data_IF_572705734927
#
_entry.id   IF_572705734927
#
_cell.length_a   1.000
_cell.length_b   1.000
_cell.length_c   1.000
_cell.angle_alpha   90.00
_cell.angle_beta   90.00
_cell.angle_gamma   90.00
#
_symmetry.space_group_name_H-M   'P 1'
#
loop_
_entity.id
_entity.type
_entity.pdbx_description
1 polymer ?
#
# COMPACT_ATOMS: atom_id res chain seq x y z
N UNK A 1 -0.32 -10.61 -3.10
CA UNK A 1 0.98 -10.42 -3.38
C UNK A 1 2.46 -10.13 -2.88
N UNK A 2 2.79 -10.41 -1.48
CA UNK A 2 3.59 -9.99 -0.52
C UNK A 2 4.27 -11.24 -0.22
N UNK A 3 2.99 -12.32 0.26
CA UNK A 3 3.27 -12.84 1.21
C UNK A 3 4.16 -14.41 0.51
N UNK A 4 3.86 -14.51 -1.04
CA UNK A 4 4.33 -15.73 -1.58
C UNK A 4 6.00 -15.56 -1.88
N UNK A 5 6.60 -14.67 -1.80
CA UNK A 5 8.08 -14.05 -1.82
C UNK A 5 9.15 -14.76 -0.91
N UNK A 6 8.41 -14.87 0.48
CA UNK A 6 9.14 -15.15 1.80
C UNK A 6 8.91 -16.44 2.36
N UNK A 7 7.47 -17.17 1.81
CA UNK A 7 7.35 -19.02 1.84
C UNK A 7 7.82 -19.26 1.53
N UNK A 8 8.74 -19.29 0.60
CA UNK A 8 10.09 -20.47 -0.58
C UNK A 8 8.94 -20.66 -1.42
N UNK A 9 7.89 -19.82 -2.01
CA UNK A 9 7.08 -20.80 -2.90
C UNK A 9 7.22 -20.23 -4.48
N UNK A 10 8.15 -21.08 -5.42
CA UNK A 10 8.73 -20.18 -7.00
C UNK A 10 7.88 -20.55 -7.59
N UNK A 11 6.81 -21.05 -7.44
CA UNK A 11 5.60 -21.44 -8.43
C UNK A 11 4.19 -21.08 -7.69
N UNK A 12 2.93 -20.82 -7.94
CA UNK A 12 2.08 -21.14 -7.35
C UNK A 12 0.77 -21.86 -8.89
N UNK A 13 0.25 -23.00 -8.49
CA UNK A 13 -0.72 -23.45 -9.40
C UNK A 13 -1.61 -22.96 -9.63
N UNK A 14 -2.47 -22.37 -8.08
CA UNK A 14 -3.58 -21.44 -7.60
C UNK A 14 -3.22 -20.18 -6.87
N UNK A 15 -4.15 -19.70 -6.48
CA UNK A 15 -3.50 -18.35 -5.70
C UNK A 15 -4.50 -19.29 -3.87
N UNK A 16 -4.86 -19.78 -3.93
CA UNK A 16 -5.25 -20.87 -3.46
C UNK A 16 -3.65 -21.84 -1.67
N UNK A 17 -3.35 -21.87 -2.97
CA UNK A 17 -1.77 -22.17 -2.37
C UNK A 17 -1.18 -21.49 -1.66
N UNK A 18 -1.27 -20.13 -1.63
CA UNK A 18 -1.01 -19.08 -0.44
C UNK A 18 -1.75 -19.05 0.33
N UNK A 19 -3.16 -19.36 0.71
CA UNK A 19 -3.96 -18.89 1.39
C UNK A 19 -3.99 -20.13 2.37
N UNK A 20 -3.37 -21.53 1.83
CA UNK A 20 -3.36 -23.29 2.64
C UNK A 20 -2.16 -22.93 3.26
N UNK A 21 -1.36 -21.94 2.74
CA UNK A 21 0.46 -22.14 3.31
C UNK A 21 0.33 -21.32 4.27
N UNK A 22 0.95 -21.39 5.58
CA UNK A 22 1.10 -20.44 6.65
C UNK A 22 1.48 -19.70 6.58
N UNK A 23 0.61 -18.83 6.83
CA UNK A 23 1.22 -16.77 6.95
C UNK A 23 2.65 -16.93 7.57
N UNK A 24 3.89 -16.03 6.91
CA UNK A 24 4.79 -16.30 7.48
C UNK A 24 4.52 -15.02 8.56
N UNK A 25 5.15 -16.05 10.06
CA UNK A 25 5.58 -15.17 11.22
C UNK A 25 6.24 -14.13 10.79
N UNK A 26 6.72 -13.05 11.87
CA UNK A 26 7.80 -11.88 11.78
C UNK A 26 8.95 -13.00 12.03
N UNK A 27 9.24 -13.83 12.77
CA UNK A 27 10.40 -14.57 12.95
C UNK A 27 10.88 -15.12 11.67
N UNK A 28 9.68 -15.51 10.46
CA UNK A 28 10.09 -16.30 9.61
C UNK A 28 10.54 -14.96 8.16
N UNK A 29 9.47 -14.28 8.36
CA UNK A 29 9.88 -13.47 7.43
C UNK A 29 11.67 -12.38 7.96
N UNK A 30 11.70 -12.31 9.26
CA UNK A 30 13.26 -11.82 9.87
C UNK A 30 14.42 -12.41 9.31
N UNK A 31 14.58 -14.01 9.18
CA UNK A 31 15.45 -15.19 9.02
C UNK A 31 15.47 -15.68 7.84
N UNK A 32 14.11 -15.07 6.82
CA UNK A 32 14.16 -14.94 4.77
C UNK A 32 15.20 -13.68 4.63
N UNK A 33 14.82 -12.44 5.20
CA UNK A 33 15.43 -11.20 5.22
C UNK A 33 16.86 -11.33 5.26
N UNK A 34 17.64 -11.88 6.87
CA UNK A 34 18.97 -12.03 6.68
C UNK A 34 19.43 -13.03 5.84
N UNK A 35 18.91 -13.66 5.31
CA UNK A 35 19.81 -14.83 4.92
C UNK A 35 20.13 -14.10 3.32
N UNK A 36 19.19 -13.65 2.90
CA UNK A 36 19.62 -12.49 1.74
C UNK A 36 19.09 -11.51 1.91
N UNK A 37 20.27 -10.24 2.18
CA UNK A 37 19.83 -8.97 2.59
C UNK A 37 19.51 -8.26 1.26
N UNK A 38 20.15 -8.41 0.64
CA UNK A 38 20.15 -7.68 -0.75
C UNK A 38 18.88 -7.71 -1.74
N UNK A 39 18.65 -8.93 -1.97
CA UNK A 39 17.38 -9.57 -2.46
C UNK A 39 16.44 -8.67 -1.66
N UNK A 40 16.11 -8.87 -0.50
CA UNK A 40 15.18 -8.19 0.47
C UNK A 40 15.22 -6.43 0.23
N UNK A 41 16.49 -5.89 0.28
CA UNK A 41 16.10 -4.90 -0.17
C UNK A 41 15.82 -4.13 -1.65
N UNK A 42 16.30 -4.84 -2.41
CA UNK A 42 15.82 -5.11 -3.98
C UNK A 42 13.97 -4.58 -4.02
N UNK A 43 13.44 -5.55 -3.48
CA UNK A 43 12.20 -6.10 -2.84
C UNK A 43 11.51 -4.71 -2.36
N UNK A 44 12.29 -4.30 -1.19
CA UNK A 44 11.82 -3.24 -0.72
C UNK A 44 11.53 -2.03 -1.38
N UNK A 45 13.13 -1.65 -2.03
CA UNK A 45 12.92 -0.74 -2.86
C UNK A 45 11.81 -0.84 -4.20
N UNK A 46 11.13 -2.29 -4.80
CA UNK A 46 10.04 -2.31 -5.57
C UNK A 46 8.87 -1.64 -5.16
N UNK A 47 8.91 -1.88 -3.92
CA UNK A 47 7.43 -1.73 -3.45
C UNK A 47 7.45 -0.34 -3.34
N UNK A 48 8.47 0.08 -2.45
CA UNK A 48 8.58 1.53 -2.42
C UNK A 48 7.85 2.61 -3.82
N UNK A 49 8.71 1.96 -5.04
CA UNK A 49 8.24 2.30 -5.73
C UNK A 49 7.23 2.21 -6.44
N UNK A 50 6.36 1.37 -6.20
CA UNK A 50 5.25 1.17 -6.76
C UNK A 50 4.08 1.59 -6.01
N UNK A 51 4.60 1.80 -4.14
CA UNK A 51 3.88 2.65 -4.11
C UNK A 51 3.80 4.08 -4.10
N UNK A 52 4.60 4.81 -4.61
CA UNK A 52 4.88 6.33 -5.11
C UNK A 52 4.25 6.09 -6.07
N UNK A 53 4.00 5.46 -7.60
CA UNK A 53 3.70 5.43 -8.77
C UNK A 53 2.31 4.96 -8.60
N UNK A 54 1.94 3.92 -8.07
CA UNK A 54 0.47 3.52 -8.09
C UNK A 54 -0.60 4.23 -6.77
N UNK A 55 -0.13 4.37 -5.32
CA UNK A 55 -0.85 5.36 -4.40
C UNK A 55 -0.74 6.71 -4.22
N UNK A 56 0.53 7.30 -4.34
CA UNK A 56 0.71 8.29 -4.50
C UNK A 56 0.40 9.37 -6.13
N UNK A 57 0.31 8.16 -7.45
CA UNK A 57 0.34 8.89 -8.67
C UNK A 57 1.63 9.53 -8.99
N UNK A 58 2.56 9.32 -8.75
CA UNK A 58 4.00 10.26 -9.17
C UNK A 58 4.71 8.79 -9.56
N UNK A 59 5.47 9.23 -10.55
CA UNK A 59 6.47 8.68 -11.11
C UNK A 59 7.84 8.79 -10.47
N UNK A 60 8.12 7.45 -9.58
CA UNK A 60 9.28 7.81 -9.23
C UNK A 60 11.04 8.03 -9.79
N UNK A 61 10.71 8.21 -10.79
CA UNK A 61 11.99 8.40 -11.82
C UNK A 61 12.27 9.54 -12.03
N UNK A 62 10.88 10.41 -12.27
CA UNK A 62 11.10 11.22 -12.89
C UNK A 62 10.15 12.89 -12.00
N UNK A 63 9.61 12.22 -10.88
CA UNK A 63 8.97 12.91 -9.67
C UNK A 63 7.95 13.91 -10.19
N UNK A 64 7.66 13.36 -11.84
CA UNK A 64 6.01 13.92 -11.99
C UNK A 64 4.90 13.52 -12.12
N UNK A 65 4.15 13.81 -11.41
CA UNK A 65 2.79 13.58 -11.54
C UNK A 65 2.12 12.77 -12.40
N UNK A 66 1.17 11.55 -12.20
CA UNK A 66 1.15 10.32 -13.23
C UNK A 66 -0.27 11.66 -13.66
N UNK A 67 -0.66 11.07 -15.15
CA UNK A 67 -1.80 11.30 -15.42
C UNK A 67 -3.06 11.09 -15.44
N UNK A 68 -2.91 9.33 -14.98
CA UNK A 68 -4.23 8.86 -14.01
C UNK A 68 -4.60 9.07 -12.79
N UNK A 69 -3.77 10.07 -12.23
CA UNK A 69 -3.36 9.92 -10.22
C UNK A 69 -3.15 9.38 -9.42
N UNK A 70 -3.15 9.33 -8.53
CA UNK A 70 -3.04 8.27 -7.66
C UNK A 70 -4.01 8.35 -6.60
N UNK A 71 -3.95 6.42 -5.96
CA UNK A 71 -4.79 6.40 -5.21
C UNK A 71 -5.81 6.73 -4.14
N UNK A 72 -4.84 7.82 -3.58
CA UNK A 72 -4.78 9.08 -2.43
C UNK A 72 -6.03 10.45 -3.25
N UNK A 73 -5.89 10.51 -4.30
CA UNK A 73 -6.49 11.67 -5.19
C UNK A 73 -5.32 12.83 -5.14
N UNK A 74 -5.34 13.97 -5.24
CA UNK A 74 -3.99 14.66 -6.07
C UNK A 74 -3.42 14.89 -4.58
N UNK A 75 -1.77 14.34 -4.76
CA UNK A 75 -0.56 14.57 -3.89
C UNK A 75 -0.23 15.78 -4.32
N UNK A 76 0.13 16.89 -3.45
CA UNK A 76 0.79 18.24 -3.31
C UNK A 76 2.17 18.23 -3.24
N UNK A 77 2.31 16.82 -1.78
CA UNK A 77 3.45 16.53 -2.07
C UNK A 77 4.20 15.20 -0.87
N UNK A 78 4.88 14.88 -0.92
CA UNK A 78 5.22 13.55 0.00
C UNK A 78 6.79 13.58 0.42
N UNK A 79 7.08 13.12 1.95
CA UNK A 79 8.11 12.95 2.36
C UNK A 79 8.16 11.58 2.45
N UNK A 80 9.58 10.84 2.59
CA UNK A 80 9.37 9.67 2.90
C UNK A 80 10.83 8.95 3.42
N UNK A 81 11.22 8.76 4.54
CA UNK A 81 12.46 8.24 5.63
C UNK A 81 12.41 6.57 5.87
N UNK A 82 13.54 6.03 5.14
CA UNK A 82 13.89 5.03 5.67
C UNK A 82 14.50 4.69 7.08
N UNK A 83 13.94 4.00 8.05
CA UNK A 83 14.81 4.35 8.88
C UNK A 83 14.57 2.51 9.68
N UNK A 84 15.82 2.51 10.74
CA UNK A 84 16.48 1.32 10.96
C UNK A 84 15.65 0.70 12.40
N UNK A 85 14.38 -0.02 12.11
CA UNK A 85 13.04 -0.56 13.37
C UNK A 85 13.98 -1.65 14.03
N UNK A 86 15.58 -1.79 14.31
CA UNK A 86 15.90 -2.91 14.91
C UNK A 86 16.23 -4.22 14.81
N UNK A 87 14.69 -4.79 13.80
CA UNK A 87 14.11 -5.94 13.78
C UNK A 87 14.63 -6.52 12.44
N UNK A 88 15.64 -6.08 11.67
CA UNK A 88 15.96 -6.95 10.91
C UNK A 88 15.21 -6.57 9.31
N UNK A 89 14.33 -6.00 9.31
CA UNK A 89 13.59 -5.77 7.57
C UNK A 89 13.44 -3.87 8.03
N UNK A 90 13.43 -4.05 6.29
CA UNK A 90 12.99 -2.33 5.95
C UNK A 90 12.13 -2.15 6.36
N UNK A 91 11.65 -0.56 6.77
CA UNK A 91 10.33 0.18 6.59
C UNK A 91 10.79 1.25 6.49
N UNK A 92 9.79 2.43 6.05
CA UNK A 92 9.93 3.26 5.35
C UNK A 92 8.26 4.52 5.93
N UNK A 93 8.65 5.68 6.68
CA UNK A 93 7.44 6.35 7.18
C UNK A 93 7.75 7.36 6.08
N UNK A 94 5.92 7.66 5.64
CA UNK A 94 5.67 8.21 4.42
C UNK A 94 4.78 9.77 5.24
N UNK A 95 5.46 11.11 5.00
CA UNK A 95 3.93 12.15 5.18
C UNK A 95 3.73 12.38 3.73
N UNK A 96 2.26 12.68 3.58
CA UNK A 96 1.75 12.62 2.24
C UNK A 96 0.74 13.85 2.51
N UNK A 97 0.95 14.97 2.14
CA UNK A 97 0.09 16.55 1.75
C UNK A 97 -1.21 15.93 0.02
N UNK A 98 -2.65 16.09 0.72
CA UNK A 98 -3.15 16.06 -0.27
C UNK A 98 -3.87 17.52 -0.31
N UNK A 99 -4.25 17.70 -1.46
CA UNK A 99 -4.49 19.41 -1.89
C UNK A 99 -5.60 19.60 -1.47
N UNK A 100 -6.89 18.67 -1.55
CA UNK A 100 -8.17 18.28 -0.95
C UNK A 100 -8.24 18.20 0.60
N UNK A 101 -7.32 18.04 1.64
CA UNK A 101 -7.71 17.48 2.77
C UNK A 101 -7.94 18.11 4.08
N UNK A 102 -8.84 18.14 4.97
CA UNK A 102 -8.50 19.07 6.36
C UNK A 102 -7.39 19.23 6.95
N UNK A 103 -6.64 20.32 7.06
CA UNK A 103 -5.44 20.25 7.77
C UNK A 103 -4.77 19.70 9.19
N UNK A 104 -6.15 19.67 9.61
CA UNK A 104 -5.86 19.01 11.12
C UNK A 104 -7.70 18.39 11.55
N UNK A 105 -7.75 18.14 12.30
CA UNK A 105 -8.77 17.43 13.56
C UNK A 105 -9.52 18.24 13.38
N UNK A 106 -9.26 19.97 14.03
CA UNK A 106 -10.07 21.16 14.52
C UNK A 106 -10.97 21.34 13.01
N UNK A 107 -10.39 21.17 12.10
CA UNK A 107 -11.08 21.79 10.68
C UNK A 107 -11.95 20.39 10.33
N UNK A 108 -11.57 18.89 10.74
CA UNK A 108 -12.45 17.38 10.64
C UNK A 108 -13.99 17.92 11.08
N UNK A 109 -13.61 18.26 12.56
CA UNK A 109 -14.48 18.26 14.17
C UNK A 109 -15.29 19.45 13.01
N UNK A 110 -14.97 20.63 12.74
CA UNK A 110 -15.60 21.76 11.98
C UNK A 110 -16.69 20.81 11.02
N UNK A 111 -16.37 20.41 9.82
CA UNK A 111 -17.07 19.85 8.74
C UNK A 111 -17.93 19.03 9.13
N UNK A 112 -17.72 18.43 10.29
CA UNK A 112 -18.65 17.06 11.00
C UNK A 112 -19.58 17.79 11.73
N UNK A 113 -19.54 18.85 12.24
CA UNK A 113 -20.80 19.43 13.18
C UNK A 113 -21.61 20.54 11.93
N UNK A 114 -20.94 21.38 10.47
CA UNK A 114 -21.86 21.50 9.58
C UNK A 114 -22.59 21.27 8.88
N UNK A 115 -23.46 21.86 8.18
CA UNK A 115 -24.39 21.24 7.09
C UNK A 115 -23.90 19.97 6.18
N UNK A 116 -22.49 20.13 5.61
CA UNK A 116 -22.04 18.90 5.14
C UNK A 116 -21.49 18.02 5.69
N UNK A 117 -21.35 17.93 6.60
CA UNK A 117 -21.16 16.67 7.31
C UNK A 117 -21.39 15.47 7.35
N UNK A 118 -22.45 15.12 6.96
CA UNK A 118 -23.47 13.86 6.01
C UNK A 118 -22.86 13.51 4.98
N UNK A 119 -22.40 14.76 3.84
CA UNK A 119 -21.61 14.26 2.84
C UNK A 119 -20.60 14.29 2.88
N UNK A 120 -19.81 14.80 3.84
CA UNK A 120 -18.43 14.63 3.95
C UNK A 120 -17.79 13.06 3.79
N UNK A 121 -18.82 12.32 5.29
CA UNK A 121 -19.10 10.74 5.59
C UNK A 121 -19.11 10.43 4.59
N UNK A 122 -20.35 10.23 4.31
CA UNK A 122 -21.06 9.76 2.55
C UNK A 122 -19.56 9.63 1.95
N UNK A 123 -18.87 10.70 1.45
CA UNK A 123 -17.80 10.91 0.33
C UNK A 123 -16.54 9.90 0.69
N UNK A 124 -16.19 9.97 2.07
CA UNK A 124 -15.26 9.51 2.78
C UNK A 124 -15.52 7.68 2.59
N UNK A 125 -16.54 7.30 2.81
CA UNK A 125 -17.07 5.43 3.24
C UNK A 125 -17.04 5.73 1.43
N UNK A 126 -17.59 6.12 0.66
CA UNK A 126 -17.45 6.06 -1.03
C UNK A 126 -16.24 5.44 -1.23
N UNK A 127 -15.37 6.64 -0.88
CA UNK A 127 -13.54 6.62 -1.17
C UNK A 127 -13.04 4.76 -0.70
N UNK A 128 -13.51 5.03 0.72
CA UNK A 128 -12.51 3.64 1.11
C UNK A 128 -13.30 2.50 0.36
N UNK A 129 -14.61 2.49 0.01
CA UNK A 129 -15.27 1.27 -0.27
C UNK A 129 -14.96 1.30 -1.70
N UNK A 130 -14.24 2.04 -2.47
CA UNK A 130 -13.73 2.10 -4.14
C UNK A 130 -12.75 1.57 -4.10
N UNK A 131 -11.43 1.60 -3.29
CA UNK A 131 -10.28 0.66 -2.70
C UNK A 131 -9.88 -0.32 -2.03
N UNK A 132 -10.99 -0.56 -1.21
CA UNK A 132 -10.86 -1.87 -1.14
C UNK A 132 -11.87 -3.14 -1.66
N UNK A 133 -10.95 -4.12 -2.04
CA UNK A 133 -11.79 -5.02 -2.40
C UNK A 133 -11.29 -6.35 -1.79
N UNK A 134 -12.09 -7.41 -1.71
CA UNK A 134 -12.50 -8.38 -1.21
C UNK A 134 -12.58 -9.78 -2.47
N UNK A 135 -12.62 -9.41 -3.37
CA UNK A 135 -12.74 -10.18 -4.04
C UNK A 135 -11.35 -10.68 -4.74
N UNK A 136 -11.10 -11.80 -5.04
CA UNK A 136 -9.79 -12.25 -5.52
C UNK A 136 -10.11 -11.36 -7.35
N UNK A 137 -8.76 -10.92 -7.52
CA UNK A 137 -8.66 -10.53 -8.94
C UNK A 137 -8.72 -11.79 -10.11
N UNK A 138 -8.67 -12.44 -9.57
CA UNK A 138 -8.97 -13.93 -10.43
C UNK A 138 -10.36 -14.65 -10.98
N UNK A 139 -10.78 -14.69 -11.91
CA UNK A 139 -11.99 -15.47 -12.21
C UNK A 139 -11.47 -16.71 -12.29
N UNK A 140 -12.23 -17.80 -10.99
CA UNK A 140 -11.71 -19.62 -10.70
C UNK A 140 -12.73 -19.89 -12.36
N UNK A 141 -13.30 -19.60 -13.19
CA UNK A 141 -14.00 -20.34 -14.15
C UNK A 141 -13.22 -20.51 -14.71
N UNK A 142 -12.62 -22.06 -14.64
CA UNK A 142 -11.70 -22.88 -15.66
C UNK A 142 -12.48 -23.74 -16.86
N UNK A 143 -12.49 -22.92 -17.65
CA UNK A 143 -12.78 -23.33 -19.37
C UNK A 143 -11.91 -23.34 -19.63
N UNK A 144 -11.19 -23.98 -20.17
CA UNK A 144 -9.86 -24.43 -21.42
C UNK A 144 -10.82 -24.31 -22.90
#
# INVERSE_FOLDING_TARGET
MVTAQYTGITSVDTLFDILESKTPTKSDLREASLKNDSASAKLFIRQVDAFIRFVLGVDPKTNKPSLSGGLLGDVQAYFGMVETQGRGTLHIHFLVWLTRCPPNSAAIDSILKSEDGDRFCASVASYADSIVRNELPIRLDGKS
#
